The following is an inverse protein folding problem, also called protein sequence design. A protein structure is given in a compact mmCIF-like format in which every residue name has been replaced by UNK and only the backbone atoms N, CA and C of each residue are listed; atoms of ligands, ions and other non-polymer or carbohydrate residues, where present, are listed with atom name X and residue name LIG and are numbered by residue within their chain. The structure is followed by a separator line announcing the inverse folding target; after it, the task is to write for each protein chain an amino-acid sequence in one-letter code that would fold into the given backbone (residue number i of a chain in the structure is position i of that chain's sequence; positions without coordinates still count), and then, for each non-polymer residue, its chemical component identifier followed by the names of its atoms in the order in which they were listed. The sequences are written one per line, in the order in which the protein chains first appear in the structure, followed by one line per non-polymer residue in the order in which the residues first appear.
data_IF_469118547687
#
_entry.id   IF_469118547687
#
_cell.length_a   1.000
_cell.length_b   1.000
_cell.length_c   1.000
_cell.angle_alpha   90.00
_cell.angle_beta   90.00
_cell.angle_gamma   90.00
#
_symmetry.space_group_name_H-M   'P 1'
#
loop_
_entity.id
_entity.type
_entity.pdbx_description
1 polymer ?
#
# COMPACT_ATOMS: atom_id res chain seq x y z
N UNK A 1 -13.61 12.73 -16.27
CA UNK A 1 -13.97 12.32 -14.85
C UNK A 1 -13.40 13.20 -13.68
N UNK A 2 -14.39 13.31 -13.06
CA UNK A 2 -13.80 14.29 -11.59
C UNK A 2 -13.77 13.71 -10.72
N UNK A 3 -13.29 12.42 -10.44
CA UNK A 3 -12.77 11.23 -9.03
C UNK A 3 -12.58 12.39 -8.14
N UNK A 4 -13.42 11.95 -7.30
CA UNK A 4 -13.29 12.16 -5.39
C UNK A 4 -12.76 10.88 -4.64
N UNK A 5 -12.13 11.44 -3.65
CA UNK A 5 -12.65 10.26 -2.25
C UNK A 5 -13.80 11.02 -1.27
N UNK A 6 -14.36 9.26 -1.09
CA UNK A 6 -15.53 9.75 -0.10
C UNK A 6 -14.98 8.81 0.89
N UNK A 7 -14.87 9.53 1.86
CA UNK A 7 -13.90 8.70 3.17
C UNK A 7 -15.40 8.39 4.26
N UNK A 8 -15.62 7.02 4.87
CA UNK A 8 -15.99 6.88 5.63
C UNK A 8 -15.75 6.24 7.14
N UNK A 9 -15.84 7.30 8.39
CA UNK A 9 -15.17 6.89 10.00
C UNK A 9 -16.29 5.74 10.64
N UNK A 10 -16.35 4.80 10.93
CA UNK A 10 -17.10 4.39 11.74
C UNK A 10 -16.70 3.58 12.42
N UNK A 11 -16.84 4.57 13.54
CA UNK A 11 -16.51 4.59 14.89
C UNK A 11 -17.00 3.65 16.14
N UNK A 12 -18.64 3.20 15.84
CA UNK A 12 -19.25 2.20 16.45
C UNK A 12 -19.48 0.94 16.10
N UNK A 13 -18.77 0.07 15.66
CA UNK A 13 -18.75 -1.51 15.06
C UNK A 13 -17.27 -2.00 16.09
N UNK A 14 -18.31 -2.67 17.37
CA UNK A 14 -17.24 -3.14 18.37
C UNK A 14 -16.54 -4.46 18.10
N UNK A 15 -16.56 -4.78 16.50
CA UNK A 15 -15.80 -5.84 16.46
C UNK A 15 -14.60 -5.89 15.98
N UNK A 16 -14.28 -4.88 15.04
CA UNK A 16 -13.51 -4.41 14.45
C UNK A 16 -11.77 -4.21 14.68
N UNK A 17 -10.80 -5.15 14.31
CA UNK A 17 -9.45 -4.64 14.34
C UNK A 17 -9.05 -3.43 14.04
N UNK A 18 -8.17 -2.43 14.62
CA UNK A 18 -8.14 -1.02 13.99
C UNK A 18 -7.61 -0.92 12.85
N UNK A 19 -7.65 -1.18 12.12
CA UNK A 19 -7.27 -0.94 10.54
C UNK A 19 -8.91 -0.95 9.35
N UNK A 20 -9.80 -1.71 10.11
CA UNK A 20 -10.95 -1.98 8.90
C UNK A 20 -12.66 -1.09 9.24
N UNK A 21 -12.19 0.54 10.16
CA UNK A 21 -13.42 1.03 10.54
C UNK A 21 -13.42 2.32 9.41
N UNK A 22 -11.81 2.74 9.02
CA UNK A 22 -12.26 3.45 7.72
C UNK A 22 -11.99 3.12 6.06
N UNK A 23 -13.24 3.46 5.33
CA UNK A 23 -13.51 2.70 4.15
C UNK A 23 -13.07 4.25 3.35
N UNK A 24 -12.97 3.67 1.94
CA UNK A 24 -12.43 4.82 0.89
C UNK A 24 -13.07 4.49 0.00
N UNK A 25 -14.31 4.86 -0.40
CA UNK A 25 -14.86 5.04 -1.79
C UNK A 25 -14.48 5.97 -2.89
N UNK A 26 -14.74 5.52 -4.13
CA UNK A 26 -14.33 6.53 -4.96
C UNK A 26 -15.77 7.15 -5.63
N UNK A 27 -15.69 8.48 -6.12
CA UNK A 27 -16.92 8.58 -6.68
C UNK A 27 -16.50 9.57 -7.82
N UNK A 28 -17.06 9.74 -8.80
CA UNK A 28 -17.25 10.85 -10.21
C UNK A 28 -18.46 12.06 -9.89
N UNK A 29 -17.76 13.27 -9.30
CA UNK A 29 -18.72 14.12 -9.64
C UNK A 29 -19.22 14.58 -10.67
N UNK A 30 -19.04 14.07 -11.77
CA UNK A 30 -19.91 14.05 -13.07
C UNK A 30 -20.91 13.35 -13.72
N UNK A 31 -20.56 12.16 -12.43
CA UNK A 31 -21.80 11.39 -12.78
C UNK A 31 -23.59 12.06 -11.81
N UNK A 32 -23.03 12.35 -10.39
CA UNK A 32 -23.86 13.25 -9.99
C UNK A 32 -23.08 14.15 -8.65
N UNK A 33 -23.58 14.61 -8.14
CA UNK A 33 -22.79 15.42 -6.94
C UNK A 33 -22.79 14.93 -5.32
N UNK A 34 -24.08 14.00 -5.98
CA UNK A 34 -24.11 13.55 -4.09
C UNK A 34 -23.91 11.77 -3.83
N UNK A 35 -23.44 11.96 -2.81
CA UNK A 35 -23.40 9.99 -2.98
C UNK A 35 -24.79 9.77 -1.73
N UNK A 36 -25.11 8.21 -2.33
CA UNK A 36 -24.64 7.24 -2.87
C UNK A 36 -24.52 7.59 -4.59
N UNK A 37 -25.27 8.45 -5.21
CA UNK A 37 -25.17 8.43 -6.98
C UNK A 37 -24.04 8.45 -7.55
N UNK A 38 -23.16 9.02 -6.92
CA UNK A 38 -22.15 9.63 -7.70
C UNK A 38 -20.89 8.37 -7.22
N UNK A 39 -21.42 7.17 -6.78
CA UNK A 39 -20.50 5.80 -6.33
C UNK A 39 -19.94 5.04 -7.68
N UNK A 40 -18.45 5.20 -7.53
CA UNK A 40 -17.81 4.21 -8.67
C UNK A 40 -17.35 2.98 -8.10
N UNK A 41 -16.68 3.09 -7.21
CA UNK A 41 -16.32 1.85 -6.98
C UNK A 41 -15.53 1.63 -5.20
N UNK A 42 -15.48 0.87 -4.72
CA UNK A 42 -14.31 0.84 -3.32
C UNK A 42 -12.53 0.77 -4.10
N UNK A 43 -11.78 1.73 -3.13
CA UNK A 43 -10.50 1.91 -3.32
C UNK A 43 -10.04 1.06 -2.30
N UNK A 44 -9.48 -0.05 -3.04
CA UNK A 44 -8.47 -1.32 -2.08
C UNK A 44 -7.18 -0.79 -1.72
N UNK A 45 -7.14 -1.58 -0.19
CA UNK A 45 -5.94 -1.36 0.47
C UNK A 45 -4.54 -1.56 -0.10
N UNK A 46 -4.51 -2.30 -0.67
CA UNK A 46 -3.61 -2.89 -1.92
C UNK A 46 -4.22 -3.05 -3.23
N UNK A 47 -3.59 -2.43 -4.09
CA UNK A 47 -3.17 -2.47 -5.52
C UNK A 47 -2.90 -3.81 -5.84
N UNK A 48 -3.32 -4.93 -6.51
CA UNK A 48 -2.51 -5.87 -7.03
C UNK A 48 -2.92 -6.06 -8.83
N UNK A 49 -2.49 -5.49 -9.54
CA UNK A 49 -2.59 -5.31 -10.53
C UNK A 49 -2.16 -7.04 -11.80
N UNK A 50 -1.71 -8.06 -11.21
CA UNK A 50 -1.04 -8.89 -11.28
C UNK A 50 -1.84 -10.03 -11.05
N UNK A 51 -2.61 -9.62 -9.98
CA UNK A 51 -3.54 -11.23 -9.39
C UNK A 51 -4.37 -11.66 -10.01
N UNK A 52 -4.58 -12.96 -9.88
CA UNK A 52 -6.05 -13.81 -10.22
C UNK A 52 -7.33 -13.24 -10.54
N UNK A 53 -7.39 -12.92 -8.90
CA UNK A 53 -8.66 -12.04 -8.74
C UNK A 53 -8.56 -10.65 -8.56
N UNK A 54 -9.05 -9.43 -9.51
CA UNK A 54 -8.71 -8.35 -9.56
C UNK A 54 -9.60 -7.52 -8.84
N UNK A 55 -9.58 -6.75 -8.07
CA UNK A 55 -10.97 -5.76 -7.60
C UNK A 55 -11.40 -4.65 -8.68
N UNK A 56 -12.76 -4.86 -8.40
CA UNK A 56 -13.72 -3.49 -9.52
C UNK A 56 -12.73 -2.28 -9.73
N UNK A 57 -12.11 -2.12 -9.03
CA UNK A 57 -11.46 -0.71 -9.11
C UNK A 57 -9.89 -0.93 -10.10
N UNK A 58 -9.63 -2.49 -9.89
CA UNK A 58 -8.23 -2.56 -10.86
C UNK A 58 -8.96 -3.05 -12.48
N UNK A 59 -9.84 -4.03 -12.19
CA UNK A 59 -11.08 -3.65 -13.72
C UNK A 59 -11.07 -2.52 -14.44
N UNK A 60 -11.35 -1.45 -13.17
CA UNK A 60 -12.14 -0.16 -14.09
C UNK A 60 -11.09 0.19 -14.93
N UNK A 61 -10.26 0.45 -13.78
CA UNK A 61 -8.71 1.81 -14.40
C UNK A 61 -7.78 0.73 -14.85
N UNK A 62 -7.30 -0.63 -14.55
CA UNK A 62 -6.35 -1.01 -15.58
C UNK A 62 -4.96 -0.72 -14.90
N UNK A 63 -4.19 -0.37 -15.95
CA UNK A 63 -2.45 0.17 -15.46
C UNK A 63 -2.55 1.79 -14.92
N UNK A 64 -3.67 2.71 -15.22
CA UNK A 64 -3.67 3.27 -14.60
C UNK A 64 -3.95 3.45 -12.78
N UNK A 65 -4.77 1.95 -12.62
CA UNK A 65 -5.05 2.09 -11.10
C UNK A 65 -3.94 2.97 -9.94
N UNK A 66 -2.98 2.48 -10.41
CA UNK A 66 -1.85 2.87 -8.82
C UNK A 66 -1.59 4.44 -8.95
N UNK A 67 -1.52 4.95 -10.79
CA UNK A 67 -1.58 6.12 -10.69
C UNK A 67 -2.79 6.94 -10.28
N UNK A 68 -3.69 6.83 -10.40
CA UNK A 68 -5.32 7.26 -10.03
C UNK A 68 -4.98 6.94 -8.41
N UNK A 69 -5.11 6.14 -7.77
CA UNK A 69 -5.23 5.65 -6.33
C UNK A 69 -4.13 6.92 -5.42
N UNK A 70 -3.04 6.87 -5.82
CA UNK A 70 -1.54 8.04 -5.51
C UNK A 70 -2.18 9.35 -5.21
N UNK A 71 -2.63 9.57 -6.86
CA UNK A 71 -3.29 11.28 -7.21
C UNK A 71 -4.29 11.31 -6.07
N UNK A 72 -5.75 10.47 -5.42
CA UNK A 72 -6.57 10.99 -4.60
C UNK A 72 -6.16 11.05 -3.50
N UNK A 73 -5.17 9.76 -3.38
CA UNK A 73 -4.87 9.54 -1.70
C UNK A 73 -4.04 11.14 -1.61
N UNK A 74 -3.01 11.77 -2.28
CA UNK A 74 -2.75 13.31 -1.74
C UNK A 74 -3.28 14.39 -2.04
N UNK A 75 -4.17 14.23 -2.69
CA UNK A 75 -5.09 15.09 -2.88
C UNK A 75 -5.81 15.32 -1.61
N UNK A 76 -6.65 14.26 -1.39
CA UNK A 76 -7.45 13.59 0.30
C UNK A 76 -6.48 13.94 1.59
N UNK A 77 -5.22 13.53 1.31
CA UNK A 77 -4.41 13.85 2.58
C UNK A 77 -3.96 15.34 2.63
N UNK A 78 -4.32 16.33 1.88
CA UNK A 78 -3.75 17.79 2.30
C UNK A 78 -5.16 18.47 2.19
N UNK A 79 -6.74 18.02 2.39
CA UNK A 79 -7.95 18.38 2.69
C UNK A 79 -8.30 17.93 3.98
N UNK A 80 -8.40 16.71 4.19
CA UNK A 80 -8.48 16.44 5.59
C UNK A 80 -8.16 16.93 6.78
N UNK A 81 -8.69 17.27 7.92
CA UNK A 81 -7.80 17.52 9.10
C UNK A 81 -7.69 16.35 9.86
N UNK A 82 -9.09 15.43 10.06
CA UNK A 82 -8.72 14.17 11.08
C UNK A 82 -7.38 13.64 10.66
N UNK A 83 -6.86 13.56 12.03
CA UNK A 83 -5.74 12.93 12.49
C UNK A 83 -5.82 11.35 11.69
N UNK A 84 -6.79 10.41 11.93
CA UNK A 84 -6.88 8.87 11.89
C UNK A 84 -6.94 8.58 10.46
N UNK A 85 -7.52 9.62 9.38
CA UNK A 85 -7.50 9.67 7.98
C UNK A 85 -6.33 10.12 7.85
N UNK A 86 -5.98 10.80 8.02
CA UNK A 86 -4.38 11.34 7.88
C UNK A 86 -3.19 10.36 7.45
N UNK A 87 -3.28 9.18 9.15
CA UNK A 87 -2.40 8.38 9.12
C UNK A 87 -2.78 7.38 8.45
N UNK A 88 -3.88 6.41 8.19
CA UNK A 88 -4.38 5.31 7.34
C UNK A 88 -4.21 5.93 5.77
N UNK A 89 -4.38 6.97 5.54
CA UNK A 89 -3.85 7.66 3.72
C UNK A 89 -2.25 7.67 3.71
N UNK A 90 -1.45 7.80 4.99
CA UNK A 90 -0.21 7.50 4.88
C UNK A 90 0.61 6.24 4.38
N UNK A 91 -0.36 4.96 5.46
CA UNK A 91 0.09 3.85 5.64
C UNK A 91 -0.19 3.61 3.88
N UNK A 92 -1.63 3.79 3.59
CA UNK A 92 -1.52 3.21 2.43
C UNK A 92 -0.58 3.79 1.11
N UNK A 93 -0.35 4.93 1.40
CA UNK A 93 0.56 5.70 0.35
C UNK A 93 2.05 4.69 0.19
N UNK A 94 2.02 4.57 1.36
CA UNK A 94 3.26 3.76 2.06
C UNK A 94 3.46 2.51 1.03
N UNK A 95 2.50 1.79 0.89
CA UNK A 95 1.91 0.28 0.68
C UNK A 95 2.38 0.70 -0.75
N UNK A 96 1.38 1.54 -1.44
CA UNK A 96 1.92 1.85 -3.28
C UNK A 96 2.73 2.06 -3.78
N UNK A 97 3.62 3.06 -2.96
CA UNK A 97 5.26 3.22 -3.23
C UNK A 97 6.27 2.93 -2.32
N UNK A 98 6.17 1.70 -2.44
CA UNK A 98 7.37 1.25 -1.56
C UNK A 98 8.46 1.65 -1.43
N UNK A 99 9.16 1.76 -0.70
CA UNK A 99 10.80 2.46 -0.62
C UNK A 99 11.91 1.80 -1.34
N UNK A 100 12.29 2.27 -1.86
CA UNK A 100 13.39 0.74 -2.42
C UNK A 100 14.26 0.09 -1.58
N UNK A 101 14.63 -0.59 -1.27
CA UNK A 101 15.13 -1.54 0.12
C UNK A 101 16.46 -1.40 -0.11
N UNK A 102 17.05 -0.83 1.18
CA UNK A 102 18.50 -0.27 1.15
C UNK A 102 18.81 -1.85 0.70
N UNK A 103 19.94 -1.59 -0.04
CA UNK A 103 20.73 -2.80 -0.42
C UNK A 103 22.32 -2.35 0.49
N UNK A 104 22.93 -3.56 0.52
CA UNK A 104 24.19 -2.98 1.76
C UNK A 104 24.83 -4.61 0.83
N UNK A 105 26.44 -4.21 1.06
CA UNK A 105 27.63 -4.82 0.57
C UNK A 105 27.87 -6.31 1.66
N UNK A 106 27.50 -7.55 0.85
CA UNK A 106 27.93 -8.40 1.63
C UNK A 106 29.30 -8.55 2.08
N UNK A 107 30.29 -8.96 3.17
CA UNK A 107 30.85 -8.67 3.69
C UNK A 107 32.26 -10.00 3.10
N UNK A 108 31.29 -10.98 2.24
CA UNK A 108 32.76 -11.90 1.77
C UNK A 108 32.39 -12.40 0.43
N UNK A 109 31.78 -11.64 -0.27
CA UNK A 109 31.84 -11.30 -1.84
C UNK A 109 31.52 -9.95 -2.40
N UNK A 110 31.64 -8.83 -1.57
CA UNK A 110 30.97 -8.18 -2.17
C UNK A 110 29.99 -7.24 -2.94
N UNK A 111 29.41 -8.34 -3.08
CA UNK A 111 28.09 -7.96 -4.36
C UNK A 111 27.06 -7.22 -3.04
N UNK A 112 26.17 -6.53 -3.62
CA UNK A 112 24.96 -5.79 -3.01
C UNK A 112 23.95 -6.64 -2.53
N UNK A 113 23.37 -6.93 -1.29
CA UNK A 113 22.06 -7.51 -1.02
C UNK A 113 21.61 -7.01 -0.44
N UNK A 114 19.93 -7.79 -0.05
CA UNK A 114 18.98 -7.02 0.58
C UNK A 114 19.61 -7.60 1.88
N UNK A 115 19.75 -6.94 3.28
CA UNK A 115 20.24 -7.46 4.47
C UNK A 115 18.90 -7.69 5.25
N UNK A 116 18.46 -8.59 5.85
CA UNK A 116 17.75 -9.27 6.66
C UNK A 116 18.16 -8.87 8.43
N UNK A 117 16.92 -7.92 9.11
CA UNK A 117 17.59 -7.64 10.30
C UNK A 117 16.76 -9.15 10.86
N UNK A 118 17.47 -9.57 12.33
CA UNK A 118 16.99 -10.33 13.31
C UNK A 118 17.11 -9.54 14.70
N UNK A 119 16.28 -9.09 15.13
CA UNK A 119 16.42 -8.09 16.26
C UNK A 119 17.41 -6.75 15.98
N UNK A 120 18.25 -6.81 17.44
CA UNK A 120 19.54 -5.73 16.55
C UNK A 120 20.46 -5.96 15.59
N UNK A 121 20.53 -7.73 15.20
CA UNK A 121 21.48 -7.61 13.99
C UNK A 121 20.98 -7.84 12.88
N UNK A 122 21.84 -6.93 11.80
CA UNK A 122 21.66 -7.28 10.58
C UNK A 122 22.46 -8.07 9.98
N UNK A 123 21.88 -8.79 8.81
CA UNK A 123 22.51 -9.41 7.98
C UNK A 123 23.93 -9.05 7.44
N UNK A 124 25.31 -9.46 7.36
CA UNK A 124 26.17 -8.86 7.03
C UNK A 124 26.45 -9.75 5.62
N UNK A 125 26.27 -10.95 5.29
CA UNK A 125 26.93 -12.08 4.14
C UNK A 125 25.46 -12.25 3.81
N UNK A 126 25.52 -12.16 2.38
CA UNK A 126 24.31 -12.55 1.26
C UNK A 126 23.78 -13.54 1.43
N UNK A 127 22.72 -13.93 1.26
CA UNK A 127 22.45 -15.45 0.89
C UNK A 127 23.28 -17.03 0.72
N UNK A 128 23.22 -16.45 -0.51
CA UNK A 128 24.82 -17.19 -1.55
C UNK A 128 26.00 -17.94 -0.46
N UNK A 129 26.29 -16.78 -0.12
CA UNK A 129 27.55 -17.11 0.78
C UNK A 129 27.45 -17.62 1.89
N UNK A 130 26.02 -17.80 2.85
CA UNK A 130 25.51 -18.18 3.80
C UNK A 130 25.52 -19.84 3.44
N UNK A 131 24.51 -20.18 2.06
CA UNK A 131 24.10 -21.52 1.81
C UNK A 131 25.46 -22.28 1.95
N UNK A 132 26.42 -21.29 0.82
CA UNK A 132 27.76 -22.25 0.86
C UNK A 132 28.58 -22.42 1.92
N UNK A 133 28.33 -22.03 3.04
CA UNK A 133 28.92 -22.65 4.34
C UNK A 133 28.19 -23.99 5.18
N UNK A 134 27.41 -24.19 4.57
CA UNK A 134 26.32 -24.75 5.51
C UNK A 134 26.68 -26.36 4.34
N UNK A 135 26.30 -26.08 3.10
CA UNK A 135 27.08 -27.39 2.09
C UNK A 135 28.47 -27.49 2.40
N UNK A 136 29.24 -26.78 2.80
CA UNK A 136 30.81 -27.07 3.29
C UNK A 136 30.96 -28.21 4.78
N UNK A 137 29.76 -28.06 5.55
CA UNK A 137 29.94 -28.86 6.60
C UNK A 137 28.81 -30.25 6.93
N UNK A 138 28.34 -30.81 5.61
CA UNK A 138 27.35 -31.61 4.84
C UNK A 138 28.69 -33.05 3.75
#
# INVERSE_FOLDING_TARGET
MKLKLHITKNKNLKDYQTGKYIRFAITDLEISKNYPENFVTILPKQIQTTAKIKSNFVKKYKNESVKIAIKLLKQELNATDDQDIKNEIRERLKILNPKPKKLVKCNKCGRDFQARKFGYRTQKICYECVSKRYLNQS
#
